data_IF_848575120071
#
_entry.id   IF_848575120071
#
_cell.length_a   1.000
_cell.length_b   1.000
_cell.length_c   1.000
_cell.angle_alpha   90.00
_cell.angle_beta   90.00
_cell.angle_gamma   90.00
#
_symmetry.space_group_name_H-M   'P 1'
#
loop_
_entity.id
_entity.type
_entity.pdbx_description
1 polymer ?
#
# COMPACT_ATOMS: atom_id res chain seq x y z
N UNK A 1 -16.85 32.86 -46.23
CA UNK A 1 -17.92 34.08 -45.29
C UNK A 1 -17.22 34.28 -44.31
N UNK A 2 -16.31 35.27 -44.16
CA UNK A 2 -15.38 35.83 -43.29
C UNK A 2 -16.60 36.66 -42.42
N UNK A 3 -16.59 36.51 -41.01
CA UNK A 3 -16.46 37.53 -40.09
C UNK A 3 -15.87 37.66 -38.55
N UNK A 4 -14.99 38.81 -38.85
CA UNK A 4 -14.21 39.38 -38.42
C UNK A 4 -14.80 39.94 -37.11
N UNK A 5 -15.01 39.50 -35.98
CA UNK A 5 -15.17 40.71 -34.89
C UNK A 5 -13.91 41.08 -34.07
N UNK A 6 -13.46 42.26 -34.29
CA UNK A 6 -12.39 43.18 -33.15
C UNK A 6 -13.36 43.69 -32.03
N UNK A 7 -12.35 42.82 -30.82
CA UNK A 7 -12.78 43.76 -29.25
C UNK A 7 -12.09 45.14 -29.52
N UNK A 8 -12.66 46.15 -29.42
CA UNK A 8 -12.61 47.46 -29.02
C UNK A 8 -11.41 47.37 -27.58
N UNK A 9 -10.51 48.42 -28.47
CA UNK A 9 -8.96 48.81 -27.25
C UNK A 9 -9.98 49.66 -25.74
N UNK A 10 -11.04 49.95 -25.80
CA UNK A 10 -11.19 51.29 -24.90
C UNK A 10 -11.99 50.07 -23.37
N UNK A 11 -11.98 49.07 -22.78
CA UNK A 11 -12.53 48.01 -22.19
C UNK A 11 -11.24 47.79 -21.03
N UNK A 12 -9.63 48.43 -21.57
CA UNK A 12 -8.67 48.17 -20.64
C UNK A 12 -8.19 49.43 -19.44
N UNK A 13 -9.07 50.04 -18.92
CA UNK A 13 -8.81 51.79 -18.40
C UNK A 13 -9.58 51.54 -17.64
N UNK A 14 -10.27 51.12 -16.76
CA UNK A 14 -11.26 51.20 -15.67
C UNK A 14 -11.16 50.18 -14.18
N UNK A 15 -10.05 49.82 -13.79
CA UNK A 15 -9.53 49.07 -13.39
C UNK A 15 -8.50 49.00 -12.30
N UNK A 16 -7.81 50.49 -12.31
CA UNK A 16 -6.74 51.00 -11.31
C UNK A 16 -7.65 52.12 -10.78
N UNK A 17 -8.46 52.08 -9.68
CA UNK A 17 -8.15 52.73 -8.30
C UNK A 17 -9.52 51.89 -7.84
N UNK A 18 -9.16 51.39 -7.15
CA UNK A 18 -10.04 51.49 -5.57
C UNK A 18 -9.31 50.88 -4.38
N UNK A 19 -8.46 52.00 -3.56
CA UNK A 19 -8.11 51.52 -2.09
C UNK A 19 -8.10 50.31 -1.68
N UNK A 20 -7.08 49.83 -0.95
CA UNK A 20 -6.71 48.54 0.18
C UNK A 20 -7.58 48.74 1.35
N UNK A 21 -8.53 47.83 1.17
CA UNK A 21 -9.04 47.00 1.95
C UNK A 21 -8.77 45.88 2.23
N UNK A 22 -7.48 45.29 3.22
CA UNK A 22 -7.53 44.19 3.70
C UNK A 22 -8.29 43.11 4.00
N UNK A 23 -9.17 42.32 3.17
CA UNK A 23 -9.81 41.26 3.56
C UNK A 23 -8.72 40.42 4.54
N UNK A 24 -9.36 40.52 5.74
CA UNK A 24 -9.59 39.63 6.85
C UNK A 24 -10.15 38.12 6.34
N UNK A 25 -8.83 37.41 5.48
CA UNK A 25 -9.24 36.09 5.35
C UNK A 25 -9.77 35.34 6.54
N UNK A 26 -10.42 34.74 7.09
CA UNK A 26 -11.33 34.19 7.98
C UNK A 26 -10.80 32.88 7.69
N UNK A 27 -10.19 32.43 8.69
CA UNK A 27 -9.83 30.83 8.24
C UNK A 27 -10.82 30.29 8.63
N UNK A 28 -11.43 29.27 7.37
CA UNK A 28 -11.82 29.01 7.65
C UNK A 28 -11.63 27.39 7.84
N UNK A 29 -12.31 26.38 9.12
CA UNK A 29 -11.66 25.21 9.68
C UNK A 29 -11.14 24.49 8.22
N UNK A 30 -9.47 24.52 8.01
CA UNK A 30 -9.05 23.32 7.69
C UNK A 30 -9.35 21.93 7.72
N UNK A 31 -10.41 21.05 6.98
CA UNK A 31 -11.01 20.04 7.05
C UNK A 31 -10.35 19.25 6.00
N UNK A 32 -9.09 18.35 7.11
CA UNK A 32 -8.75 17.13 6.30
C UNK A 32 -10.00 16.14 5.77
N UNK A 33 -9.93 15.73 5.09
CA UNK A 33 -11.15 15.18 4.29
C UNK A 33 -11.26 14.00 4.79
N UNK A 34 -12.02 13.93 5.88
CA UNK A 34 -12.14 12.06 6.28
C UNK A 34 -11.31 11.07 6.03
N UNK A 35 -12.10 10.96 4.73
CA UNK A 35 -10.93 10.05 3.64
C UNK A 35 -9.96 9.61 3.72
N UNK A 36 -8.71 9.99 4.04
CA UNK A 36 -7.58 10.50 4.25
C UNK A 36 -7.00 9.34 5.39
N UNK A 37 -7.63 10.11 6.85
CA UNK A 37 -7.56 9.33 7.83
C UNK A 37 -7.73 7.75 7.81
N UNK A 38 -9.08 7.45 7.20
CA UNK A 38 -9.67 6.43 6.94
C UNK A 38 -8.98 5.21 6.12
N UNK A 39 -8.31 5.98 4.74
CA UNK A 39 -7.07 5.20 4.61
C UNK A 39 -6.24 5.23 5.24
N UNK A 40 -5.22 5.56 5.68
CA UNK A 40 -4.42 5.36 6.85
C UNK A 40 -4.79 4.41 7.67
N UNK A 41 -5.66 4.36 7.90
CA UNK A 41 -6.35 3.37 9.14
C UNK A 41 -6.85 2.50 8.50
N UNK A 42 -6.76 2.30 7.33
CA UNK A 42 -7.25 1.04 6.74
C UNK A 42 -5.84 0.37 6.01
N UNK A 43 -4.63 0.77 5.68
CA UNK A 43 -3.92 0.58 5.58
C UNK A 43 -2.91 -0.43 6.48
N UNK A 44 -3.00 0.36 8.34
CA UNK A 44 -2.52 -0.27 8.70
C UNK A 44 -2.94 -1.06 9.28
N UNK A 45 -4.40 -1.68 9.27
CA UNK A 45 -5.27 -2.64 9.58
C UNK A 45 -5.10 -3.82 9.03
N UNK A 46 -4.51 -3.56 7.63
CA UNK A 46 -4.08 -4.39 6.42
C UNK A 46 -2.98 -5.16 6.99
N UNK A 47 -1.75 -3.98 7.26
CA UNK A 47 -0.35 -4.72 7.45
C UNK A 47 -0.77 -5.62 8.99
N UNK A 48 -1.40 -5.07 9.78
CA UNK A 48 -1.52 -5.70 10.94
C UNK A 48 -2.25 -6.88 11.06
N UNK A 49 -3.26 -7.26 10.03
CA UNK A 49 -4.03 -8.25 9.36
C UNK A 49 -2.87 -9.49 8.67
N UNK A 50 -1.66 -8.98 8.13
CA UNK A 50 -0.66 -9.55 7.01
C UNK A 50 0.20 -10.44 8.55
N UNK A 51 0.75 -8.99 9.10
CA UNK A 51 1.52 -9.61 10.70
C UNK A 51 0.97 -10.54 11.54
N UNK A 52 -0.49 -10.83 11.65
CA UNK A 52 -1.51 -11.63 12.70
C UNK A 52 -1.38 -12.82 11.53
N UNK A 53 -1.52 -13.13 10.04
CA UNK A 53 -1.88 -13.96 9.41
C UNK A 53 -0.06 -14.82 9.27
N UNK A 54 0.91 -13.99 9.44
CA UNK A 54 2.15 -14.93 9.56
C UNK A 54 2.66 -15.46 10.66
N UNK A 55 2.05 -15.03 11.96
CA UNK A 55 2.45 -15.06 13.13
C UNK A 55 1.33 -16.70 13.46
N UNK A 56 -0.05 -16.85 13.59
CA UNK A 56 -0.98 -17.61 13.59
C UNK A 56 -1.51 -18.12 12.41
N UNK A 57 -1.72 -17.93 11.17
CA UNK A 57 -2.30 -18.53 10.37
C UNK A 57 -3.90 -17.65 10.65
N UNK A 58 -4.35 -17.62 9.13
CA UNK A 58 -5.71 -17.16 9.25
C UNK A 58 -6.79 -17.94 10.43
N UNK A 59 -6.69 -18.91 10.71
CA UNK A 59 -7.78 -19.83 11.46
C UNK A 59 -7.59 -19.43 12.76
N UNK A 60 -6.24 -18.43 13.27
CA UNK A 60 -6.65 -17.88 14.36
C UNK A 60 -6.13 -16.50 14.64
N UNK A 61 -6.39 -16.16 13.33
CA UNK A 61 -6.55 -14.48 13.41
C UNK A 61 -7.69 -13.94 14.04
N UNK A 62 -7.62 -13.09 14.71
CA UNK A 62 -8.95 -12.91 15.22
C UNK A 62 -9.05 -10.99 14.99
N UNK A 63 -10.37 -10.37 15.34
CA UNK A 63 -10.68 -8.88 14.64
C UNK A 63 -9.32 -8.25 16.12
N UNK A 64 -9.31 -8.43 17.52
CA UNK A 64 -8.67 -8.22 18.48
C UNK A 64 -7.53 -7.93 18.16
N UNK A 65 -7.09 -8.66 17.20
CA UNK A 65 -5.04 -8.79 17.54
C UNK A 65 -5.02 -7.97 16.16
N UNK A 66 -5.85 -8.03 15.26
CA UNK A 66 -5.88 -6.63 14.09
C UNK A 66 -5.80 -5.62 14.72
N UNK A 67 -6.74 -5.04 15.65
CA UNK A 67 -7.26 -3.60 15.93
C UNK A 67 -5.98 -3.41 17.26
N UNK A 68 -5.52 -4.42 17.75
CA UNK A 68 -4.40 -4.29 18.97
C UNK A 68 -2.94 -3.67 18.40
N UNK A 69 -2.42 -4.71 16.97
CA UNK A 69 -1.55 -4.02 16.07
C UNK A 69 -1.36 -2.90 15.40
N UNK A 70 -2.81 -2.57 14.65
CA UNK A 70 -3.05 -1.35 13.83
C UNK A 70 -3.59 -0.10 14.87
N UNK A 71 -3.72 -0.57 16.16
CA UNK A 71 -3.63 0.74 17.16
C UNK A 71 -4.95 1.42 16.85
N UNK A 72 -6.12 1.05 16.16
CA UNK A 72 -7.34 1.68 15.78
C UNK A 72 -8.37 1.09 17.05
N UNK A 73 -9.41 1.29 17.14
CA UNK A 73 -10.67 1.70 17.65
C UNK A 73 -11.24 0.07 16.86
N UNK A 74 -12.15 -0.05 17.75
CA UNK A 74 -13.09 -1.79 17.11
C UNK A 74 -14.45 -0.91 16.25
N UNK A 75 -14.50 0.07 17.15
CA UNK A 75 -15.67 0.90 15.77
C UNK A 75 -14.68 1.38 14.87
N UNK A 76 -13.60 1.81 14.60
CA UNK A 76 -12.66 2.14 13.41
C UNK A 76 -12.72 0.91 12.56
N UNK A 77 -13.00 -0.06 12.84
CA UNK A 77 -12.38 -1.59 12.28
C UNK A 77 -13.83 -1.85 11.58
N UNK A 78 -14.73 -1.81 12.33
CA UNK A 78 -16.79 -1.71 11.44
C UNK A 78 -17.15 -0.70 11.05
N UNK A 79 -16.08 0.17 11.03
CA UNK A 79 -16.36 1.32 10.11
C UNK A 79 -15.53 1.12 8.70
N UNK A 80 -14.85 0.41 8.62
CA UNK A 80 -14.08 0.50 6.88
C UNK A 80 -14.16 -1.31 6.51
N UNK A 81 -14.71 -2.46 7.89
CA UNK A 81 -14.84 -3.87 7.24
C UNK A 81 -15.83 -4.05 7.96
N UNK A 82 -16.36 -4.85 7.62
CA UNK A 82 -17.92 -6.29 8.03
C UNK A 82 -17.11 -6.95 8.90
N UNK A 83 -15.71 -7.93 8.53
CA UNK A 83 -15.50 -8.55 9.61
C UNK A 83 -14.17 -8.95 9.12
N UNK A 84 -13.83 -9.95 9.74
CA UNK A 84 -12.20 -10.30 9.79
C UNK A 84 -11.94 -11.45 8.40
N UNK A 85 -13.24 -11.87 7.74
CA UNK A 85 -12.82 -12.25 6.45
C UNK A 85 -12.76 -11.03 5.25
N UNK A 86 -13.44 -10.03 5.11
CA UNK A 86 -13.54 -8.97 4.74
C UNK A 86 -12.18 -7.87 4.65
N UNK A 87 -11.45 -7.74 5.98
CA UNK A 87 -10.26 -7.12 6.13
C UNK A 87 -9.07 -8.34 5.54
N UNK A 88 -9.32 -9.43 5.14
CA UNK A 88 -8.45 -10.64 4.98
C UNK A 88 -8.51 -10.87 3.58
N UNK A 89 -10.01 -10.97 2.92
CA UNK A 89 -10.24 -10.21 1.24
C UNK A 89 -9.36 -9.31 0.52
N UNK A 90 -9.43 -7.87 1.69
CA UNK A 90 -8.93 -6.60 1.13
C UNK A 90 -7.43 -6.59 1.55
N UNK A 91 -6.55 -7.17 2.19
CA UNK A 91 -5.01 -7.78 2.22
C UNK A 91 -4.66 -8.55 1.21
N UNK A 92 -5.57 -9.71 0.60
CA UNK A 92 -5.25 -10.78 -0.07
C UNK A 92 -5.43 -9.48 -2.00
N UNK A 93 -6.39 -9.35 -1.88
CA UNK A 93 -6.94 -7.77 -3.19
C UNK A 93 -5.51 -6.56 -3.32
N UNK A 94 -5.20 -6.27 -2.19
CA UNK A 94 -3.72 -5.44 -2.16
C UNK A 94 -2.04 -6.33 -2.48
N UNK A 95 -2.39 -7.32 -2.14
CA UNK A 95 -1.41 -8.03 -2.22
C UNK A 95 -1.09 -8.67 -3.88
N UNK A 96 -2.51 -9.18 -4.31
CA UNK A 96 -2.35 -9.60 -5.64
C UNK A 96 -2.31 -8.35 -6.83
N UNK A 97 -3.14 -7.20 -6.61
CA UNK A 97 -2.41 -6.05 -7.30
C UNK A 97 -1.24 -5.82 -7.67
N UNK A 98 -0.50 -5.69 -6.04
CA UNK A 98 1.02 -5.20 -5.68
C UNK A 98 1.65 -6.61 -6.94
N UNK A 99 1.74 -7.70 -6.90
CA UNK A 99 2.30 -8.88 -7.51
C UNK A 99 2.04 -8.63 -8.60
N UNK A 100 0.66 -8.69 -9.29
CA UNK A 100 0.54 -8.61 -10.81
C UNK A 100 0.95 -7.52 -11.59
N UNK A 101 0.80 -5.94 -10.95
CA UNK A 101 1.40 -5.15 -11.48
C UNK A 101 2.95 -5.12 -11.76
N UNK A 102 3.54 -5.84 -10.72
CA UNK A 102 5.45 -6.03 -10.79
C UNK A 102 5.22 -7.31 -12.26
N UNK A 103 4.81 -7.99 -11.74
CA UNK A 103 4.40 -9.32 -13.23
C UNK A 103 4.19 -8.42 -14.03
N UNK A 104 3.47 -7.65 -14.46
CA UNK A 104 2.92 -7.48 -15.47
C UNK A 104 3.59 -6.32 -16.39
N UNK A 105 4.54 -5.40 -15.80
CA UNK A 105 5.05 -4.82 -16.00
C UNK A 105 6.60 -5.34 -16.65
N UNK A 106 7.07 -6.06 -15.90
CA UNK A 106 8.10 -7.19 -16.65
C UNK A 106 7.75 -8.11 -17.56
N UNK A 107 6.57 -8.54 -17.59
CA UNK A 107 6.06 -9.45 -19.12
C UNK A 107 5.96 -8.47 -20.16
N UNK A 108 5.56 -6.93 -20.45
CA UNK A 108 5.44 -6.17 -20.96
C UNK A 108 6.98 -5.60 -21.40
N UNK A 109 7.90 -5.30 -20.98
CA UNK A 109 9.18 -5.30 -21.41
C UNK A 109 9.63 -6.54 -22.09
N UNK A 110 9.07 -7.72 -22.31
CA UNK A 110 10.10 -8.13 -23.10
C UNK A 110 8.90 -8.84 -24.57
N UNK A 111 9.53 -9.03 -25.69
CA UNK A 111 9.28 -8.96 -26.89
C UNK A 111 8.20 -10.57 -27.24
N UNK A 112 8.52 -11.46 -26.55
CA UNK A 112 8.19 -12.97 -26.43
C UNK A 112 7.20 -13.62 -25.44
N UNK A 113 6.23 -14.58 -25.62
CA UNK A 113 5.41 -14.88 -24.88
C UNK A 113 6.83 -15.62 -23.65
N UNK A 114 7.16 -16.64 -24.10
CA UNK A 114 8.29 -17.57 -23.27
C UNK A 114 8.95 -16.34 -22.21
N UNK A 115 9.81 -15.32 -23.37
CA UNK A 115 10.54 -14.65 -22.06
C UNK A 115 9.60 -13.55 -21.45
N UNK A 116 8.08 -12.89 -21.23
CA UNK A 116 7.84 -12.50 -20.86
C UNK A 116 7.07 -13.19 -19.67
N UNK A 117 6.82 -14.48 -20.13
CA UNK A 117 6.18 -15.26 -18.62
C UNK A 117 7.22 -15.16 -17.69
N UNK A 118 8.50 -15.55 -18.56
CA UNK A 118 9.99 -15.74 -17.18
C UNK A 118 9.61 -14.82 -16.55
N UNK A 119 9.65 -13.80 -16.90
CA UNK A 119 10.33 -12.21 -16.39
C UNK A 119 9.31 -11.97 -15.19
N UNK A 120 7.69 -11.95 -15.39
CA UNK A 120 6.59 -12.16 -15.00
C UNK A 120 6.54 -12.73 -14.02
N UNK A 121 7.43 -14.73 -14.02
CA UNK A 121 7.17 -14.96 -12.67
C UNK A 121 8.39 -14.91 -12.10
N UNK A 122 9.63 -13.84 -12.72
CA UNK A 122 10.54 -14.18 -11.72
C UNK A 122 10.25 -12.90 -11.04
N UNK A 123 9.55 -11.79 -11.10
CA UNK A 123 9.26 -11.10 -10.28
C UNK A 123 8.50 -11.24 -9.31
N UNK A 124 6.97 -12.35 -9.79
CA UNK A 124 6.23 -13.05 -8.35
C UNK A 124 7.45 -13.52 -7.52
N UNK A 125 8.34 -14.71 -7.96
CA UNK A 125 8.89 -15.17 -7.44
C UNK A 125 9.80 -13.99 -6.36
N UNK A 126 10.76 -13.11 -6.31
CA UNK A 126 10.61 -11.90 -6.07
C UNK A 126 10.30 -11.28 -4.71
N UNK A 127 8.82 -10.96 -5.60
CA UNK A 127 8.02 -10.73 -4.73
C UNK A 127 7.49 -11.14 -3.24
N UNK A 128 7.16 -12.73 -3.14
CA UNK A 128 7.39 -13.48 -2.84
C UNK A 128 8.13 -14.26 -1.44
N UNK A 129 9.56 -13.51 -1.96
CA UNK A 129 10.56 -14.19 -0.97
C UNK A 129 11.11 -12.95 -0.51
N UNK A 130 10.55 -11.22 -0.74
CA UNK A 130 10.75 -10.13 -0.07
C UNK A 130 9.76 -10.13 0.83
N UNK A 131 8.47 -10.92 0.67
CA UNK A 131 7.12 -10.37 1.46
C UNK A 131 7.03 -11.69 1.87
N UNK A 132 7.45 -13.15 2.72
CA UNK A 132 6.58 -13.83 3.01
C UNK A 132 5.54 -13.89 3.73
N UNK A 133 5.15 -12.55 4.51
CA UNK A 133 3.75 -12.78 5.05
C UNK A 133 2.73 -12.74 3.80
N UNK A 134 3.07 -12.04 2.99
CA UNK A 134 2.35 -11.54 2.04
C UNK A 134 1.88 -13.05 0.70
N UNK A 135 3.32 -13.84 1.06
CA UNK A 135 3.15 -14.84 0.32
C UNK A 135 2.73 -15.74 0.73
N UNK A 136 2.19 -16.16 2.11
CA UNK A 136 1.69 -17.03 2.87
C UNK A 136 0.00 -16.46 2.64
N UNK A 137 -0.64 -15.40 3.06
CA UNK A 137 -1.85 -14.78 2.20
C UNK A 137 -1.97 -15.06 1.08
N UNK A 138 -1.12 -14.87 0.49
CA UNK A 138 -1.76 -14.98 -1.17
C UNK A 138 -1.99 -16.94 -1.55
N UNK A 139 -1.03 -17.57 -1.19
CA UNK A 139 -0.87 -19.02 -1.77
C UNK A 139 -1.33 -19.77 -0.51
N UNK A 140 -1.01 -20.08 0.71
CA UNK A 140 -1.55 -20.47 1.63
C UNK A 140 -2.90 -20.56 2.49
N UNK A 141 -2.79 -19.56 3.05
CA UNK A 141 -4.35 -18.77 3.50
C UNK A 141 -5.32 -18.82 3.32
N UNK A 142 -5.47 -18.58 1.94
CA UNK A 142 -6.71 -18.25 1.21
C UNK A 142 -7.38 -19.34 0.90
N UNK A 143 -6.90 -20.95 0.77
CA UNK A 143 -7.55 -22.11 0.56
C UNK A 143 -8.14 -22.50 2.12
N UNK A 144 -7.68 -21.67 3.46
CA UNK A 144 -8.76 -21.75 4.77
C UNK A 144 -10.00 -20.55 4.81
N UNK A 145 -9.86 -19.13 4.16
CA UNK A 145 -9.77 -18.21 4.53
C UNK A 145 -11.66 -17.51 4.04
N UNK A 146 -12.30 -18.42 3.88
CA UNK A 146 -13.60 -18.25 3.32
C UNK A 146 -14.47 -18.53 2.20
N UNK A 147 -15.36 -18.73 1.78
CA UNK A 147 -16.21 -18.99 0.46
C UNK A 147 -15.80 -17.79 -0.77
N UNK A 148 -15.84 -16.64 0.17
CA UNK A 148 -15.68 -14.91 -1.05
C UNK A 148 -14.14 -14.80 -1.18
N UNK A 149 -13.16 -15.55 -0.48
CA UNK A 149 -11.64 -15.46 -0.95
C UNK A 149 -11.26 -16.37 -1.77
N UNK A 150 -11.66 -17.92 -1.61
CA UNK A 150 -12.02 -19.07 -2.66
C UNK A 150 -12.64 -18.61 -3.86
N UNK A 151 -13.45 -17.87 -4.01
CA UNK A 151 -13.77 -17.49 -5.10
C UNK A 151 -12.98 -16.27 -5.53
N UNK A 152 -12.53 -15.38 -4.93
CA UNK A 152 -11.45 -14.49 -5.50
C UNK A 152 -10.24 -14.99 -6.08
N UNK A 153 -9.53 -15.62 -5.44
CA UNK A 153 -8.40 -17.08 -5.36
C UNK A 153 -8.78 -17.40 -7.03
N UNK A 154 -9.89 -18.28 -7.37
CA UNK A 154 -10.25 -19.00 -8.41
C UNK A 154 -10.31 -17.90 -9.55
N UNK A 155 -10.73 -16.49 -9.52
CA UNK A 155 -11.18 -15.82 -10.63
C UNK A 155 -9.29 -15.25 -11.25
N UNK A 156 -8.52 -15.41 -9.70
CA UNK A 156 -6.98 -14.87 -10.81
C UNK A 156 -6.09 -16.33 -10.83
N UNK A 157 -6.79 -17.32 -10.05
CA UNK A 157 -6.29 -18.33 -11.15
C UNK A 157 -6.23 -18.35 -12.58
N UNK A 158 -7.96 -18.22 -12.82
CA UNK A 158 -8.10 -18.35 -14.33
C UNK A 158 -7.54 -16.92 -15.07
N UNK A 159 -7.50 -15.80 -14.63
CA UNK A 159 -6.61 -14.58 -14.84
C UNK A 159 -4.96 -15.06 -15.47
N UNK A 160 -4.35 -15.81 -15.06
CA UNK A 160 -2.94 -16.81 -14.46
C UNK A 160 -3.22 -17.86 -15.48
N UNK A 161 -3.91 -18.48 -15.46
CA UNK A 161 -3.92 -19.30 -17.08
C UNK A 161 -4.18 -18.76 -18.66
N UNK A 162 -5.02 -17.61 -18.54
CA UNK A 162 -5.10 -16.60 -20.02
C UNK A 162 -3.88 -16.36 -20.15
N UNK A 163 -2.84 -15.95 -19.65
CA UNK A 163 -1.53 -15.31 -19.83
C UNK A 163 -0.73 -16.83 -20.24
N UNK A 164 -0.95 -18.09 -19.40
CA UNK A 164 -0.07 -19.30 -20.13
C UNK A 164 -0.68 -19.80 -21.24
N UNK A 165 -2.01 -19.86 -21.37
CA UNK A 165 -3.01 -20.33 -22.75
C UNK A 165 -2.17 -19.72 -23.69
N UNK A 166 -1.81 -18.37 -23.78
CA UNK A 166 -1.33 -17.64 -25.01
C UNK A 166 -0.30 -18.24 -25.63
N UNK A 167 0.32 -19.43 -24.94
CA UNK A 167 1.38 -20.03 -25.31
C UNK A 167 0.95 -21.18 -26.72
N UNK A 168 -0.11 -21.37 -26.54
CA UNK A 168 -1.21 -22.14 -27.31
C UNK A 168 -0.71 -21.47 -28.89
N UNK A 169 -0.12 -20.34 -29.12
CA UNK A 169 -0.15 -19.68 -30.69
C UNK A 169 1.32 -20.34 -30.89
N UNK A 170 2.02 -20.73 -30.26
CA UNK A 170 3.24 -21.39 -30.32
C UNK A 170 3.87 -22.70 -30.70
N UNK A 171 3.01 -23.43 -30.07
CA UNK A 171 2.45 -24.55 -30.09
C UNK A 171 2.39 -25.21 -31.30
N UNK A 172 3.20 -26.18 -31.67
CA UNK A 172 3.38 -27.30 -32.74
C UNK A 172 1.87 -27.52 -33.74
N UNK A 173 1.35 -27.19 -34.48
CA UNK A 173 0.52 -28.05 -35.18
C UNK A 173 -0.24 -29.23 -34.76
N UNK A 174 1.13 -30.37 -34.89
CA UNK A 174 0.46 -31.53 -34.97
C UNK A 174 0.49 -32.21 -33.16
N UNK A 175 0.02 -30.65 -32.04
CA UNK A 175 0.39 -31.11 -30.74
C UNK A 175 -1.10 -30.38 -30.37
N UNK A 176 -2.62 -31.30 -30.75
CA UNK A 176 -3.57 -31.07 -29.74
C UNK A 176 -3.99 -30.70 -28.36
N UNK A 177 -3.52 -29.63 -27.70
CA UNK A 177 -3.44 -29.49 -26.42
C UNK A 177 -4.98 -29.21 -25.61
N UNK A 178 -4.93 -30.24 -24.58
CA UNK A 178 -6.34 -30.05 -24.03
C UNK A 178 -6.62 -28.87 -23.10
N UNK A 179 -8.13 -28.43 -23.20
CA UNK A 179 -8.34 -26.94 -22.73
C UNK A 179 -7.57 -26.70 -21.71
N UNK A 180 -7.50 -27.75 -20.61
CA UNK A 180 -7.57 -27.47 -19.34
C UNK A 180 -5.85 -27.48 -19.09
N UNK A 181 -5.28 -27.58 -20.17
CA UNK A 181 -3.51 -27.60 -19.75
C UNK A 181 -3.16 -26.33 -18.82
N UNK A 182 -3.66 -24.78 -19.51
CA UNK A 182 -3.22 -23.56 -18.53
C UNK A 182 -3.51 -23.81 -17.15
N UNK A 183 -4.75 -24.28 -16.84
CA UNK A 183 -5.12 -24.91 -15.95
C UNK A 183 -4.17 -25.38 -14.82
N UNK A 184 -3.70 -27.02 -15.37
CA UNK A 184 -3.24 -27.78 -14.73
C UNK A 184 -1.55 -26.87 -14.76
N UNK A 185 -0.79 -26.04 -15.54
CA UNK A 185 0.53 -26.11 -15.44
C UNK A 185 0.53 -24.83 -14.36
N UNK A 186 -0.79 -23.75 -14.20
CA UNK A 186 -0.73 -22.67 -13.16
C UNK A 186 -0.93 -23.02 -12.10
N UNK A 187 -2.33 -24.55 -11.11
CA UNK A 187 -2.12 -25.33 -10.54
C UNK A 187 -1.14 -26.10 -9.93
N UNK A 188 -0.31 -26.72 -10.70
CA UNK A 188 1.24 -27.46 -10.41
C UNK A 188 2.22 -26.48 -9.99
N UNK A 189 2.20 -24.67 -10.48
CA UNK A 189 3.08 -23.94 -9.85
C UNK A 189 2.97 -23.56 -8.03
N UNK A 190 0.92 -23.41 -8.36
CA UNK A 190 0.77 -22.95 -7.08
C UNK A 190 0.62 -24.15 -5.82
N UNK A 191 1.06 -25.04 -6.35
CA UNK A 191 0.82 -26.61 -5.20
C UNK A 191 2.15 -26.43 -5.08
N UNK A 192 3.54 -26.20 -5.53
CA UNK A 192 5.16 -26.08 -5.65
C UNK A 192 5.01 -24.83 -4.60
N UNK A 193 4.42 -23.71 -5.03
CA UNK A 193 4.38 -22.69 -3.99
C UNK A 193 4.05 -22.89 -2.66
N UNK A 194 2.73 -23.30 -2.69
CA UNK A 194 2.15 -23.49 -1.32
C UNK A 194 2.92 -24.62 -0.20
N UNK A 195 3.50 -25.65 -1.07
CA UNK A 195 4.54 -26.83 -0.33
C UNK A 195 6.24 -25.56 0.46
N UNK A 196 6.67 -25.16 -0.44
CA UNK A 196 7.52 -24.77 -0.20
C UNK A 196 7.39 -22.82 1.00
N UNK A 197 6.32 -22.13 1.07
CA UNK A 197 5.78 -21.69 1.79
C UNK A 197 4.90 -21.89 3.07
N UNK A 198 4.74 -23.05 2.90
CA UNK A 198 4.53 -23.70 4.35
C UNK A 198 5.36 -24.31 5.12
N UNK A 199 6.27 -24.90 4.95
CA UNK A 199 7.24 -25.67 4.88
C UNK A 199 8.40 -24.92 5.80
N UNK A 200 8.50 -23.13 5.10
CA UNK A 200 9.04 -22.49 5.88
C UNK A 200 10.45 -22.59 5.16
N UNK A 201 11.32 -23.46 4.51
CA UNK A 201 12.44 -23.27 3.44
C UNK A 201 13.41 -22.31 3.25
N UNK A 202 14.66 -22.86 3.72
CA UNK A 202 15.43 -21.31 3.57
C UNK A 202 16.36 -21.03 2.23
N UNK A 203 15.48 -21.67 1.22
CA UNK A 203 15.79 -21.98 -0.07
C UNK A 203 15.02 -20.78 -1.01
N UNK A 204 15.50 -19.94 -1.88
CA UNK A 204 14.81 -19.01 -2.31
C UNK A 204 13.91 -19.35 -2.93
N UNK A 205 12.72 -18.75 -3.27
CA UNK A 205 11.33 -19.02 -4.43
C UNK A 205 11.92 -18.81 -5.63
N UNK A 206 12.98 -17.85 -5.70
CA UNK A 206 13.79 -17.31 -7.13
C UNK A 206 14.38 -18.58 -7.30
N UNK A 207 14.96 -19.61 -6.61
CA UNK A 207 15.98 -20.72 -7.47
C UNK A 207 14.88 -21.70 -8.19
N UNK A 208 13.64 -21.20 -7.61
CA UNK A 208 12.75 -22.44 -8.40
C UNK A 208 12.29 -21.79 -9.73
N UNK A 209 12.85 -20.42 -10.68
CA UNK A 209 12.40 -19.96 -11.65
C UNK A 209 12.62 -21.01 -12.89
N UNK A 210 13.61 -21.59 -13.22
CA UNK A 210 14.11 -22.54 -14.19
C UNK A 210 13.27 -23.83 -14.09
N UNK A 211 12.98 -24.96 -12.96
CA UNK A 211 12.11 -25.55 -13.13
C UNK A 211 10.48 -25.30 -13.13
N UNK A 212 9.96 -24.22 -12.37
CA UNK A 212 8.47 -23.86 -12.84
C UNK A 212 8.85 -23.30 -14.49
N UNK A 213 9.58 -22.86 -15.41
CA UNK A 213 9.39 -22.30 -16.30
C UNK A 213 9.59 -23.37 -17.88
N UNK A 214 10.40 -24.40 -16.95
CA UNK A 214 10.39 -26.01 -17.90
C UNK A 214 8.70 -26.66 -17.47
N UNK A 215 8.41 -26.50 -17.00
CA UNK A 215 6.48 -27.12 -16.45
C UNK A 215 5.78 -25.71 -17.49
N UNK A 216 5.96 -24.76 -17.09
CA UNK A 216 5.23 -23.87 -18.24
C UNK A 216 5.29 -23.83 -19.85
N UNK A 217 6.62 -24.24 -20.47
CA UNK A 217 6.95 -24.66 -21.70
C UNK A 217 6.56 -25.74 -22.34
N UNK A 218 6.87 -26.89 -21.39
CA UNK A 218 7.19 -28.32 -21.77
C UNK A 218 5.59 -28.53 -22.90
N UNK A 219 4.45 -28.35 -22.28
CA UNK A 219 3.30 -28.83 -23.65
C UNK A 219 3.02 -28.01 -24.34
N UNK A 220 3.87 -26.91 -24.42
CA UNK A 220 3.92 -25.83 -25.78
C UNK A 220 4.69 -25.81 -26.29
N UNK A 221 5.84 -26.14 -26.05
CA UNK A 221 6.92 -26.16 -26.59
C UNK A 221 7.91 -26.78 -26.80
N UNK A 222 7.41 -28.38 -26.03
CA UNK A 222 8.06 -29.28 -25.85
C UNK A 222 9.51 -29.31 -25.13
N UNK A 223 9.66 -31.08 -25.17
CA UNK A 223 10.78 -31.01 -24.09
C UNK A 223 12.64 -29.83 -24.41
N UNK A 224 12.72 -30.15 -25.23
CA UNK A 224 13.98 -29.23 -25.78
C UNK A 224 13.92 -27.29 -24.93
N UNK A 225 12.73 -26.93 -25.29
CA UNK A 225 12.24 -25.94 -24.47
C UNK A 225 12.48 -25.65 -23.47
N UNK A 226 11.78 -27.07 -22.73
CA UNK A 226 11.94 -26.94 -21.07
C UNK A 226 13.12 -27.36 -20.41
N UNK A 227 14.13 -28.08 -20.89
CA UNK A 227 15.69 -28.38 -20.63
C UNK A 227 16.58 -27.03 -20.72
N UNK A 228 15.98 -26.31 -22.05
CA UNK A 228 16.70 -25.17 -21.83
C UNK A 228 16.47 -24.05 -20.91
N UNK A 229 15.36 -23.65 -20.31
CA UNK A 229 15.30 -22.96 -18.93
C UNK A 229 15.67 -23.95 -18.18
N UNK A 230 15.31 -25.06 -17.84
CA UNK A 230 16.32 -25.72 -16.30
C UNK A 230 17.95 -24.76 -16.27
N UNK A 231 18.69 -24.62 -17.72
CA UNK A 231 20.20 -24.42 -17.95
C UNK A 231 20.15 -22.84 -17.92
N UNK A 232 18.85 -21.93 -18.31
CA UNK A 232 18.88 -20.50 -17.83
C UNK A 232 19.62 -20.32 -16.44
N UNK A 233 20.80 -19.62 -16.38
CA UNK A 233 21.02 -18.96 -14.99
C UNK A 233 19.81 -17.99 -14.53
N UNK A 234 19.53 -17.99 -13.63
CA UNK A 234 18.87 -17.52 -12.22
C UNK A 234 18.78 -15.63 -12.47
N UNK A 235 17.96 -14.92 -12.46
CA UNK A 235 18.04 -13.63 -12.64
C UNK A 235 18.89 -13.20 -11.33
N UNK A 236 20.35 -12.45 -11.82
CA UNK A 236 20.56 -11.44 -10.67
C UNK A 236 19.87 -10.83 -10.17
N UNK A 237 20.23 -11.04 -8.72
CA UNK A 237 19.51 -10.46 -7.28
C UNK A 237 20.28 -8.47 -8.06
N UNK A 238 19.42 -7.55 -9.03
CA UNK A 238 19.88 -6.37 -8.71
C UNK A 238 20.12 -5.90 -7.18
N UNK A 239 21.15 -5.57 -6.57
CA UNK A 239 21.45 -5.08 -5.24
C UNK A 239 20.72 -4.13 -4.75
N UNK A 240 19.40 -3.60 -5.62
CA UNK A 240 18.65 -2.41 -5.22
C UNK A 240 17.08 -2.64 -4.90
N UNK A 241 17.10 -4.48 -4.30
CA UNK A 241 15.33 -4.95 -4.11
C UNK A 241 15.39 -3.57 -2.73
N UNK A 242 14.76 -2.29 -3.35
CA UNK A 242 14.17 -1.67 -2.05
C UNK A 242 12.81 -2.51 -1.32
N UNK A 243 13.11 -2.88 0.02
CA UNK A 243 12.27 -2.91 0.53
C UNK A 243 10.84 -2.71 0.32
N UNK A 244 9.86 -3.56 0.39
CA UNK A 244 8.86 -3.74 -0.09
C UNK A 244 8.19 -2.58 0.12
N UNK A 245 7.23 -1.93 -0.36
CA UNK A 245 6.46 -0.95 -0.35
C UNK A 245 4.63 -1.32 0.66
N UNK A 246 4.56 -2.53 0.76
CA UNK A 246 3.35 -2.82 1.43
C UNK A 246 3.53 -3.24 2.90
N UNK A 247 5.08 -3.45 3.28
CA UNK A 247 5.12 -4.03 4.88
C UNK A 247 6.20 -2.92 5.37
N UNK A 248 6.72 -2.53 4.11
CA UNK A 248 7.82 -1.01 4.81
C UNK A 248 7.86 0.07 3.65
N UNK A 249 6.63 0.25 2.99
CA UNK A 249 6.42 1.78 3.45
C UNK A 249 6.55 1.60 4.91
N UNK A 250 7.86 2.46 5.47
CA UNK A 250 8.06 2.77 6.22
C UNK A 250 6.66 3.72 7.14
N UNK A 251 6.07 3.07 7.74
CA UNK A 251 4.56 3.92 8.53
C UNK A 251 5.22 4.61 8.92
N UNK A 252 5.09 6.19 8.39
CA UNK A 252 5.63 7.36 8.59
C UNK A 252 5.04 7.33 10.31
N UNK A 253 3.92 6.41 10.93
CA UNK A 253 3.42 6.46 12.16
C UNK A 253 4.12 5.29 12.79
N UNK A 254 5.16 4.09 12.64
CA UNK A 254 5.96 2.75 13.00
C UNK A 254 6.69 3.67 14.34
N UNK A 255 6.24 3.09 15.13
CA UNK A 255 6.82 3.34 16.55
C UNK A 255 5.97 4.19 17.08
N UNK A 256 5.36 5.26 16.58
CA UNK A 256 3.99 5.79 17.39
C UNK A 256 3.14 5.00 18.35
N UNK A 257 3.18 5.27 20.34
CA UNK A 257 2.58 4.29 20.55
C UNK A 257 1.23 5.16 21.31
N UNK A 258 0.62 5.85 20.06
CA UNK A 258 -0.70 6.09 20.01
C UNK A 258 -1.81 5.71 18.69
N UNK A 259 -2.91 6.39 19.47
CA UNK A 259 -3.84 6.52 17.97
C UNK A 259 -3.79 7.44 17.44
N UNK A 260 -3.96 7.23 16.42
CA UNK A 260 -3.97 8.33 14.91
C UNK A 260 -5.60 8.89 14.81
N UNK A 261 -5.70 10.33 15.84
CA UNK A 261 -6.99 10.65 15.63
C UNK A 261 -7.05 12.00 14.67
N UNK A 262 -8.77 11.70 13.54
CA UNK A 262 -8.34 13.52 13.19
C UNK A 262 -8.38 14.63 13.80
N UNK A 263 -8.27 14.56 15.73
CA UNK A 263 -7.86 15.89 16.27
C UNK A 263 -6.23 15.76 15.98
N UNK A 264 -5.59 14.75 16.18
CA UNK A 264 -4.14 15.02 16.29
C UNK A 264 -3.30 15.34 14.88
N UNK A 265 -3.83 14.73 14.14
CA UNK A 265 -3.57 15.22 12.23
C UNK A 265 -3.65 16.84 12.68
N UNK A 266 -4.74 17.15 12.78
CA UNK A 266 -5.33 18.48 12.63
C UNK A 266 -4.52 19.57 13.44
N UNK A 267 -3.86 19.15 14.16
CA UNK A 267 -2.92 19.80 15.70
C UNK A 267 -1.61 19.72 14.83
N UNK A 268 -1.20 18.48 14.33
CA UNK A 268 0.39 18.59 13.56
C UNK A 268 0.35 19.56 12.33
N UNK A 269 -0.74 19.27 11.45
CA UNK A 269 -1.00 20.39 10.20
C UNK A 269 -1.10 21.80 11.04
N UNK A 270 -1.65 22.32 11.75
CA UNK A 270 -1.57 23.94 12.18
C UNK A 270 0.01 23.77 12.53
N UNK A 271 0.59 23.26 13.22
CA UNK A 271 1.91 23.34 13.73
C UNK A 271 2.88 23.55 12.79
N UNK A 272 2.22 23.20 11.40
CA UNK A 272 3.81 22.91 10.35
C UNK A 272 3.28 24.09 9.38
N UNK A 273 1.53 24.37 9.26
CA UNK A 273 1.48 25.65 8.60
C UNK A 273 2.03 27.16 9.33
N UNK A 274 1.85 26.83 10.71
CA UNK A 274 2.70 27.79 11.88
C UNK A 274 3.60 27.35 12.69
N UNK A 275 4.86 27.38 12.31
CA UNK A 275 5.62 27.33 13.12
C UNK A 275 5.84 28.26 14.35
N UNK A 276 5.98 27.90 15.87
CA UNK A 276 6.03 28.89 16.44
C UNK A 276 4.29 29.20 17.36
N UNK A 277 3.35 28.58 17.00
CA UNK A 277 2.14 28.90 17.31
C UNK A 277 1.82 28.52 18.76
N UNK A 278 1.01 29.28 19.33
CA UNK A 278 1.02 28.91 21.17
C UNK A 278 -0.13 28.13 21.18
N UNK A 279 -0.26 27.42 22.12
CA UNK A 279 -1.71 26.66 22.75
C UNK A 279 -2.47 27.29 22.16
N UNK A 280 -2.85 28.43 22.25
CA UNK A 280 -4.40 29.02 21.46
C UNK A 280 -4.80 29.00 20.26
N UNK A 281 -3.61 29.21 19.66
CA UNK A 281 -3.58 29.59 17.77
C UNK A 281 -3.95 27.82 17.56
N UNK A 282 -2.70 26.93 17.81
CA UNK A 282 -3.24 25.78 17.72
C UNK A 282 -4.74 25.46 18.01
N UNK A 283 -5.56 25.86 18.95
CA UNK A 283 -6.46 25.34 19.92
C UNK A 283 -7.49 25.82 18.81
N UNK A 284 -7.40 27.16 17.91
CA UNK A 284 -8.39 27.37 17.38
C UNK A 284 -8.42 27.42 15.91
N UNK A 285 -6.86 26.87 15.17
CA UNK A 285 -6.44 26.47 13.96
C UNK A 285 -7.41 24.81 13.84
N UNK A 286 -7.33 24.27 14.84
CA UNK A 286 -7.56 23.25 14.93
C UNK A 286 -8.96 22.60 15.33
N UNK A 287 -9.49 23.69 16.17
CA UNK A 287 -10.83 23.56 16.12
C UNK A 287 -11.34 22.41 17.18
N UNK A 288 -10.29 22.96 18.33
CA UNK A 288 -10.39 22.26 19.41
C UNK A 288 -10.85 23.34 20.86
N UNK A 289 -11.82 23.46 21.17
CA UNK A 289 -12.58 24.84 21.62
C UNK A 289 -11.40 24.34 23.53
N UNK A 290 -11.44 23.37 23.85
CA UNK A 290 -11.28 23.19 25.13
C UNK A 290 -9.55 23.29 25.19
N UNK A 291 -8.93 24.46 26.05
CA UNK A 291 -7.54 24.63 26.15
C UNK A 291 -6.92 23.93 26.86
N UNK A 292 -8.00 23.10 27.88
CA UNK A 292 -6.66 21.97 28.70
C UNK A 292 -6.73 20.48 27.57
N UNK A 293 -7.67 20.37 26.74
CA UNK A 293 -7.51 18.99 25.92
C UNK A 293 -6.48 19.35 25.18
N UNK A 294 -6.38 20.97 24.57
CA UNK A 294 -4.94 21.05 23.46
C UNK A 294 -3.79 20.79 24.40
N UNK A 295 -3.41 21.52 25.59
CA UNK A 295 -2.54 21.35 26.53
C UNK A 295 -2.23 19.89 26.40
N UNK A 296 -3.01 19.05 27.10
CA UNK A 296 -2.85 17.55 26.92
C UNK A 296 -2.08 16.90 26.25
N UNK A 297 -2.87 17.12 24.71
CA UNK A 297 -2.30 16.44 23.61
C UNK A 297 -1.34 16.53 23.33
N UNK A 298 -0.96 18.11 23.38
CA UNK A 298 0.49 18.68 22.86
C UNK A 298 1.71 18.25 23.86
N UNK A 299 1.22 18.06 24.81
CA UNK A 299 2.21 17.45 25.91
C UNK A 299 2.52 15.77 25.55
N UNK A 300 1.35 15.21 25.55
CA UNK A 300 1.37 14.14 24.99
C UNK A 300 2.16 13.83 23.78
N UNK A 301 1.99 15.04 22.49
CA UNK A 301 3.08 14.90 21.46
C UNK A 301 4.28 15.52 21.37
N UNK A 302 4.69 16.12 22.24
CA UNK A 302 5.74 15.92 22.86
C UNK A 302 6.97 14.82 23.52
N UNK A 303 5.91 14.40 24.80
CA UNK A 303 6.61 12.81 24.75
C UNK A 303 7.02 11.86 23.89
N UNK A 304 6.12 11.92 22.50
CA UNK A 304 6.25 11.20 21.27
C UNK A 304 7.44 12.23 20.55
N UNK A 305 7.65 12.44 20.99
CA UNK A 305 9.04 13.44 20.03
C UNK A 305 8.32 14.07 18.28
N UNK A 306 7.18 14.22 18.38
CA UNK A 306 6.26 14.85 17.45
C UNK A 306 6.25 16.31 17.34
N UNK A 307 6.32 17.20 18.52
CA UNK A 307 6.04 18.50 18.49
C UNK A 307 7.56 18.59 19.36
N UNK A 308 8.01 19.90 19.35
CA UNK A 308 8.64 20.70 20.31
C UNK A 308 8.35 21.87 20.49
N UNK A 309 8.58 22.37 22.02
CA UNK A 309 8.22 24.34 22.44
C UNK A 309 9.72 24.56 22.72
N UNK A 310 10.02 25.49 22.17
CA UNK A 310 10.83 26.05 21.84
C UNK A 310 10.34 27.96 22.73
N UNK A 311 9.45 27.82 22.89
CA UNK A 311 9.39 28.86 23.93
C UNK A 311 9.57 28.75 25.22
N UNK A 312 10.34 29.97 26.39
CA UNK A 312 10.81 29.98 27.46
C UNK A 312 9.46 29.51 28.74
N UNK A 313 8.89 28.66 28.33
CA UNK A 313 7.86 28.40 29.03
C UNK A 313 8.09 28.28 30.92
N UNK A 314 9.71 28.66 30.92
CA UNK A 314 10.00 28.62 32.26
C UNK A 314 9.87 29.83 33.31
N UNK A 315 9.32 30.95 32.37
CA UNK A 315 8.71 32.14 33.26
C UNK A 315 7.57 32.24 33.11
N UNK A 316 6.63 32.67 34.43
CA UNK A 316 5.58 32.89 34.08
C UNK A 316 4.91 33.92 33.12
N UNK A 317 4.21 33.62 32.24
CA UNK A 317 3.48 34.78 31.04
C UNK A 317 4.45 34.26 29.62
N UNK A 318 5.40 33.68 29.78
CA UNK A 318 5.89 33.68 28.02
C UNK A 318 4.78 32.34 27.35
N UNK A 319 4.85 32.41 26.19
CA UNK A 319 4.03 31.87 25.46
C UNK A 319 4.46 30.70 24.69
N UNK A 320 4.02 29.40 24.93
CA UNK A 320 4.41 28.44 24.14
C UNK A 320 4.86 28.55 22.35
N UNK A 321 6.03 28.10 22.26
CA UNK A 321 6.16 28.46 20.59
C UNK A 321 6.25 26.65 20.31
N UNK A 322 5.09 26.60 19.91
CA UNK A 322 5.27 24.92 18.90
C UNK A 322 5.60 24.87 17.37
N UNK A 323 7.10 23.78 17.68
CA UNK A 323 7.58 23.24 16.40
C UNK A 323 7.45 21.96 15.97
N UNK A 324 7.29 21.06 14.32
CA UNK A 324 7.65 20.04 14.32
C UNK A 324 9.20 19.76 14.51
N UNK A 325 9.07 18.00 15.18
CA UNK A 325 10.17 17.36 14.74
C UNK A 325 10.25 17.27 13.73
N UNK A 326 11.47 16.55 13.09
CA UNK A 326 11.77 15.92 11.64
C UNK A 326 10.94 14.65 12.04
N UNK A 327 10.35 13.78 12.89
CA UNK A 327 9.67 12.83 13.24
C UNK A 327 8.48 13.35 12.84
N UNK A 328 7.57 14.81 13.89
CA UNK A 328 6.65 15.35 13.45
C UNK A 328 6.28 15.66 12.08
N UNK A 329 7.30 16.13 11.45
CA UNK A 329 7.03 16.33 9.91
C UNK A 329 6.84 15.60 9.05
N UNK A 330 7.62 14.29 9.36
CA UNK A 330 7.47 13.00 8.61
C UNK A 330 6.20 12.51 8.42
N UNK A 331 5.40 12.77 9.74
CA UNK A 331 4.22 12.22 10.04
C UNK A 331 2.79 13.51 9.54
N UNK A 332 3.32 14.44 9.64
CA UNK A 332 2.29 15.62 9.19
C UNK A 332 2.34 15.31 7.12
N UNK A 333 3.21 15.02 6.67
CA UNK A 333 3.84 15.16 5.41
C UNK A 333 3.25 13.91 4.96
N UNK A 334 3.22 12.58 5.75
CA UNK A 334 2.69 11.14 5.45
C UNK A 334 0.69 11.52 5.75
N UNK A 335 0.26 12.45 6.12
CA UNK A 335 -1.18 12.84 6.58
C UNK A 335 -1.84 13.63 5.81
N UNK A 336 -1.04 14.51 5.02
CA UNK A 336 -1.01 15.38 4.29
C UNK A 336 -2.12 15.21 2.89
N UNK A 337 -3.18 16.26 2.68
CA UNK A 337 -3.47 15.84 0.97
C UNK A 337 -2.68 15.97 0.23
N UNK A 338 -2.84 15.48 -0.72
CA UNK A 338 -2.31 15.72 -2.09
C UNK A 338 -3.28 16.98 -2.87
#
# INVERSE_FOLDING_TARGET
MQLNTTISQDQMASVYTTRTANPTLRPGPSRLPRGQVTEIQRGRMLAAAVEAVEEVGYAHMTVAQVIGRARVSRKTFYDVFADREDCFLAAFDQAIAHGGALANEAYEEESGWRDGVRAGLARILMFLDDEPGLGRVCVVEALGAGPTVLERRAQVLEELAEVIDRGRAFASTTNQLPDVTAEGVVGAIFAVLHTRLLEGTQEPLTDLLGPLMSVVVLPYLGARAASSEMSRPPLERSRESRPSTLTRARDPLDGLKMRLTHRTVRVLTVIAERPGASNREIAEGSGIIDQGQISKLLTRLARLQLVENTGDGQEKGASNAWHLTPRGARVERATRPH
#
